data_IF_217052709943
#
_entry.id   IF_217052709943
#
_cell.length_a   1.000
_cell.length_b   1.000
_cell.length_c   1.000
_cell.angle_alpha   90.00
_cell.angle_beta   90.00
_cell.angle_gamma   90.00
#
_symmetry.space_group_name_H-M   'P 1'
#
loop_
_entity.id
_entity.type
_entity.pdbx_description
1 polymer ?
#
# COMPACT_ATOMS: atom_id res chain seq x y z
N UNK A 1 5.59 13.61 -12.10
CA UNK A 1 5.31 12.75 -11.22
C UNK A 1 4.54 11.67 -13.03
N UNK A 2 4.80 10.30 -13.03
CA UNK A 2 4.00 9.61 -13.74
C UNK A 2 3.16 9.64 -13.64
N UNK A 3 1.86 9.94 -14.49
CA UNK A 3 0.43 9.61 -13.86
C UNK A 3 0.46 8.25 -13.57
N UNK A 4 -0.43 8.40 -12.39
CA UNK A 4 -0.04 6.36 -11.36
C UNK A 4 -0.70 5.37 -12.71
N UNK A 5 -1.39 5.45 -13.75
CA UNK A 5 -2.02 4.91 -14.44
C UNK A 5 -0.98 4.54 -15.44
N UNK A 6 0.45 5.28 -15.72
CA UNK A 6 1.68 4.89 -16.72
C UNK A 6 2.57 3.71 -15.97
N UNK A 7 2.39 4.33 -14.73
CA UNK A 7 2.95 2.86 -13.75
C UNK A 7 2.56 1.97 -13.77
N UNK A 8 1.37 1.55 -13.43
CA UNK A 8 0.54 0.27 -13.76
C UNK A 8 0.68 -0.48 -15.21
N UNK A 9 0.49 0.61 -15.53
CA UNK A 9 0.36 0.28 -17.22
C UNK A 9 1.78 -0.55 -18.30
N UNK A 10 2.60 0.35 -17.34
CA UNK A 10 3.84 -0.25 -17.88
C UNK A 10 4.34 -1.36 -16.96
N UNK A 11 3.49 -1.82 -15.77
CA UNK A 11 3.80 -3.37 -15.05
C UNK A 11 2.87 -4.29 -15.90
N UNK A 12 2.08 -3.64 -16.74
CA UNK A 12 1.02 -4.69 -17.47
C UNK A 12 0.60 -5.76 -16.43
N UNK A 13 0.80 -6.84 -17.53
CA UNK A 13 0.45 -8.35 -17.18
C UNK A 13 1.14 -8.89 -15.96
N UNK A 14 1.93 -8.44 -15.33
CA UNK A 14 2.76 -8.45 -14.18
C UNK A 14 2.36 -8.48 -13.23
N UNK A 15 1.80 -7.46 -13.59
CA UNK A 15 0.37 -7.10 -12.08
C UNK A 15 -0.59 -8.14 -12.54
N UNK A 16 -0.90 -8.83 -13.17
CA UNK A 16 -2.16 -9.73 -13.54
C UNK A 16 -2.10 -10.83 -12.12
N UNK A 17 -3.91 -11.03 -11.72
CA UNK A 17 -4.21 -12.14 -10.88
C UNK A 17 -3.60 -11.40 -9.45
N UNK A 18 -3.33 -10.52 -9.61
CA UNK A 18 -3.56 -9.85 -8.21
C UNK A 18 -4.71 -9.65 -7.68
N UNK A 19 -5.31 -10.13 -6.56
CA UNK A 19 -6.63 -9.91 -6.08
C UNK A 19 -6.77 -8.48 -5.29
N UNK A 20 -5.93 -8.10 -4.74
CA UNK A 20 -6.06 -6.81 -3.93
C UNK A 20 -6.28 -5.96 -4.70
N UNK A 21 -6.63 -4.54 -4.41
CA UNK A 21 -7.12 -3.00 -5.34
C UNK A 21 -5.92 -2.39 -5.62
N UNK A 22 -5.53 -1.81 -7.01
CA UNK A 22 -4.55 -0.94 -7.24
C UNK A 22 -5.40 0.15 -7.54
N UNK A 23 -5.38 1.20 -6.80
CA UNK A 23 -5.62 2.43 -6.91
C UNK A 23 -4.78 3.36 -7.90
N UNK A 24 -4.77 4.40 -9.18
CA UNK A 24 -3.79 4.99 -9.67
C UNK A 24 -4.05 6.26 -8.59
N UNK A 25 -3.10 7.60 -8.29
CA UNK A 25 -3.16 8.98 -8.09
C UNK A 25 -4.41 8.86 -6.85
N UNK A 26 -3.93 8.12 -6.07
CA UNK A 26 -4.50 7.62 -4.62
C UNK A 26 -4.26 9.00 -3.78
N UNK A 27 -5.41 9.47 -3.17
CA UNK A 27 -5.27 10.98 -2.67
C UNK A 27 -4.52 10.84 -1.20
N UNK A 28 -3.56 10.60 -0.33
CA UNK A 28 -3.07 10.78 0.82
C UNK A 28 -3.63 11.45 1.82
N UNK A 29 -4.35 12.89 1.54
CA UNK A 29 -5.13 13.14 2.53
C UNK A 29 -6.42 12.40 3.16
N UNK A 30 -6.78 11.61 2.29
CA UNK A 30 -8.24 10.99 2.62
C UNK A 30 -7.60 9.24 3.46
N UNK A 31 -6.46 9.55 3.46
CA UNK A 31 -5.67 8.06 4.35
C UNK A 31 -4.76 8.60 5.46
N UNK A 32 -4.66 9.29 5.45
CA UNK A 32 -3.88 9.59 6.91
C UNK A 32 -4.28 10.50 7.68
N UNK A 33 -4.25 10.32 8.77
CA UNK A 33 -4.97 10.77 10.16
C UNK A 33 -5.03 12.27 10.04
N UNK A 34 -3.99 13.10 9.65
CA UNK A 34 -3.42 14.44 9.62
C UNK A 34 -4.66 15.09 8.21
N UNK A 35 -4.86 14.61 7.78
CA UNK A 35 -5.73 14.67 6.21
C UNK A 35 -5.10 15.64 5.40
N UNK A 36 -3.60 15.49 5.35
CA UNK A 36 -2.77 16.17 4.60
C UNK A 36 -1.91 15.17 3.84
N UNK A 37 -1.48 15.76 2.43
CA UNK A 37 -0.84 14.68 1.59
C UNK A 37 -0.64 15.39 0.07
N UNK A 38 -0.06 15.05 -0.44
CA UNK A 38 -0.51 14.87 -2.05
C UNK A 38 -0.96 13.40 -2.48
N UNK A 39 -0.71 13.41 -3.66
CA UNK A 39 -1.21 11.84 -4.54
C UNK A 39 -0.44 10.70 -4.21
N UNK A 40 -0.40 9.34 -3.76
CA UNK A 40 0.61 8.49 -4.30
C UNK A 40 0.27 8.31 -5.90
N UNK A 41 1.38 7.91 -6.05
CA UNK A 41 1.14 7.54 -7.80
C UNK A 41 0.27 5.81 -7.58
N UNK A 42 0.78 5.40 -6.78
CA UNK A 42 -0.50 4.12 -7.46
C UNK A 42 -0.33 3.89 -5.71
N UNK A 43 -1.61 3.25 -5.33
CA UNK A 43 -2.04 2.89 -3.89
C UNK A 43 -2.37 0.98 -4.07
N UNK A 44 -1.95 0.31 -3.71
CA UNK A 44 -2.02 -1.17 -3.35
C UNK A 44 -2.69 -1.49 -2.17
N UNK A 45 -3.48 -2.35 -2.17
CA UNK A 45 -4.28 -3.21 -1.09
C UNK A 45 -4.15 -4.14 -1.31
N UNK A 46 -3.27 -4.88 -1.04
CA UNK A 46 -3.17 -6.24 -0.82
C UNK A 46 -4.56 -7.10 -0.02
N UNK A 47 -5.16 -8.59 -0.59
CA UNK A 47 -6.05 -8.82 0.21
C UNK A 47 -5.78 -9.77 1.47
N UNK A 48 -4.61 -10.10 1.28
CA UNK A 48 -3.54 -11.03 2.39
C UNK A 48 -1.86 -11.26 1.98
N UNK A 49 -1.49 -11.76 3.11
CA UNK A 49 -0.03 -12.13 2.62
C UNK A 49 0.66 -12.61 1.12
N UNK A 50 -0.26 -13.75 0.55
CA UNK A 50 -0.06 -14.41 -0.58
C UNK A 50 -0.06 -13.44 -1.86
N UNK A 51 -1.31 -12.67 -1.60
CA UNK A 51 -1.81 -11.39 -2.49
C UNK A 51 -0.01 -10.21 -2.37
N UNK A 52 -0.09 -10.06 -1.50
CA UNK A 52 1.53 -9.34 -0.89
C UNK A 52 2.67 -9.78 -1.68
N UNK A 53 2.64 -10.53 -1.76
CA UNK A 53 4.43 -11.57 -1.94
C UNK A 53 4.38 -11.61 -3.66
N UNK A 54 2.97 -11.67 -4.47
CA UNK A 54 2.89 -12.24 -5.48
C UNK A 54 2.96 -10.89 -6.14
N UNK A 55 2.70 -9.73 -5.55
CA UNK A 55 2.75 -7.84 -5.80
C UNK A 55 3.99 -7.84 -5.84
N UNK A 56 4.80 -8.05 -4.56
CA UNK A 56 6.90 -7.79 -4.16
C UNK A 56 7.85 -8.55 -5.31
N UNK A 57 7.26 -9.75 -5.91
CA UNK A 57 8.06 -10.22 -6.76
C UNK A 57 7.46 -10.04 -8.26
N UNK A 58 6.45 -9.14 -8.92
CA UNK A 58 5.75 -8.52 -9.70
C UNK A 58 6.68 -7.09 -10.21
N UNK A 59 6.57 -6.39 -9.08
CA UNK A 59 7.26 -5.27 -8.80
C UNK A 59 8.91 -5.06 -9.27
N UNK A 60 9.47 -4.39 -9.82
CA UNK A 60 11.01 -4.20 -9.87
C UNK A 60 11.28 -3.45 -8.93
N UNK A 61 12.87 -3.94 -8.43
CA UNK A 61 13.29 -3.27 -7.19
C UNK A 61 13.66 -2.11 -7.53
N UNK A 62 13.57 -1.24 -8.47
CA UNK A 62 14.02 0.06 -8.72
C UNK A 62 13.11 1.12 -8.56
N UNK A 63 11.52 0.21 -8.34
CA UNK A 63 10.02 0.85 -8.50
C UNK A 63 10.01 1.24 -6.95
N UNK A 64 10.01 2.70 -6.23
CA UNK A 64 10.19 2.61 -4.86
C UNK A 64 8.60 2.30 -4.46
N UNK A 65 8.82 1.57 -3.03
CA UNK A 65 7.47 0.75 -2.40
C UNK A 65 7.80 1.64 -1.06
N UNK A 66 6.26 2.04 -0.12
CA UNK A 66 6.32 3.07 0.78
C UNK A 66 5.02 2.29 1.29
N UNK A 67 5.38 1.44 2.64
CA UNK A 67 4.35 0.79 3.53
C UNK A 67 3.95 1.45 4.52
N UNK A 68 2.43 1.36 4.08
CA UNK A 68 1.49 2.50 5.40
C UNK A 68 1.07 1.35 5.97
N UNK A 69 0.44 2.35 7.56
CA UNK A 69 -0.69 1.13 8.33
C UNK A 69 -1.89 2.08 8.09
N UNK A 70 -2.52 2.64 8.85
CA UNK A 70 -3.49 3.58 8.92
C UNK A 70 -3.44 5.08 9.17
N UNK A 71 -1.94 5.37 9.00
CA UNK A 71 -1.47 7.04 8.80
C UNK A 71 -1.69 7.59 9.84
N UNK A 72 -1.74 7.19 11.32
CA UNK A 72 -1.81 7.45 12.44
C UNK A 72 -0.62 9.08 12.64
N UNK A 73 0.30 8.33 12.05
CA UNK A 73 2.01 8.97 12.79
C UNK A 73 2.60 9.76 11.03
N UNK A 74 1.89 9.61 10.06
CA UNK A 74 2.19 9.61 8.45
C UNK A 74 1.95 11.00 8.25
N UNK A 75 2.85 12.27 8.00
CA UNK A 75 2.64 13.33 7.19
C UNK A 75 3.51 13.45 5.94
N UNK A 76 2.59 13.18 4.84
CA UNK A 76 2.60 13.29 3.43
C UNK A 76 2.65 14.82 3.12
N UNK A 77 3.93 14.93 2.14
CA UNK A 77 4.28 16.10 1.64
C UNK A 77 3.08 16.75 0.71
N UNK A 78 2.77 17.79 0.03
CA UNK A 78 2.10 18.02 -1.05
C UNK A 78 2.59 17.54 -1.90
N UNK A 79 3.91 17.19 -2.85
CA UNK A 79 4.64 16.57 -3.74
C UNK A 79 4.34 15.50 -3.92
N UNK A 80 3.30 14.88 -3.03
CA UNK A 80 3.01 13.02 -2.86
C UNK A 80 4.22 11.89 -3.05
N UNK A 81 3.67 10.79 -2.70
CA UNK A 81 4.64 9.43 -2.92
C UNK A 81 4.72 8.90 -4.16
N UNK A 82 6.18 8.99 -5.15
CA UNK A 82 6.79 8.31 -5.66
C UNK A 82 6.05 6.84 -5.38
N UNK A 83 5.87 5.89 -6.97
CA UNK A 83 6.01 4.18 -7.08
C UNK A 83 4.55 3.91 -6.26
N UNK A 84 4.74 2.55 -5.48
CA UNK A 84 3.51 2.38 -4.81
C UNK A 84 3.59 2.54 -2.88
N UNK A 85 2.33 2.94 -2.84
CA UNK A 85 1.98 3.02 -1.20
C UNK A 85 1.82 1.54 -1.44
N UNK A 86 1.68 0.90 0.05
CA UNK A 86 1.46 -0.37 0.26
C UNK A 86 0.65 -0.21 1.52
N UNK A 87 -0.94 -0.48 1.43
CA UNK A 87 -1.73 -0.21 2.60
C UNK A 87 -1.96 -1.56 3.16
N UNK A 88 -1.59 -1.99 4.22
CA UNK A 88 -1.88 -3.22 5.02
C UNK A 88 -3.09 -3.09 5.91
N UNK A 89 -4.46 -3.63 5.11
CA UNK A 89 -5.25 -3.48 5.87
C UNK A 89 -5.86 -4.05 6.93
N UNK A 90 -6.58 -4.38 8.08
CA UNK A 90 -7.39 -5.05 8.81
C UNK A 90 -8.07 -6.06 8.18
N UNK A 91 -8.49 -5.93 7.19
CA UNK A 91 -9.33 -7.19 6.21
C UNK A 91 -8.15 -8.30 6.00
N UNK A 92 -6.85 -8.19 5.53
CA UNK A 92 -5.99 -9.02 5.54
C UNK A 92 -5.08 -9.18 6.23
N UNK A 93 -4.74 -8.52 7.02
CA UNK A 93 -3.27 -8.06 8.12
C UNK A 93 -4.07 -7.66 9.76
N UNK A 94 -5.36 -8.28 9.83
CA UNK A 94 -5.56 -7.61 11.14
C UNK A 94 -5.91 -8.83 11.96
N UNK A 95 -5.80 -9.78 11.73
CA UNK A 95 -5.73 -11.30 12.93
C UNK A 95 -4.52 -11.00 13.88
N UNK A 96 -5.24 -11.51 14.80
CA UNK A 96 -4.47 -11.63 16.26
C UNK A 96 -4.98 -12.85 17.30
N UNK A 97 -3.62 -14.01 17.27
CA UNK A 97 -4.07 -14.97 17.89
C UNK A 97 -3.00 -15.12 19.47
N UNK A 98 -4.41 -15.48 20.53
CA UNK A 98 -3.78 -15.73 21.44
C UNK A 98 -2.26 -16.93 21.99
N UNK A 99 -1.16 -16.86 22.13
CA UNK A 99 -0.01 -17.39 21.92
C UNK A 99 0.14 -18.04 23.31
N UNK A 100 -0.17 -17.36 24.60
CA UNK A 100 -0.32 -18.40 25.70
C UNK A 100 -0.67 -17.22 26.45
N UNK A 101 -1.47 -18.61 27.72
CA UNK A 101 -2.22 -18.19 28.96
C UNK A 101 -1.42 -17.01 29.88
N UNK A 102 -0.10 -16.50 29.51
CA UNK A 102 0.25 -15.47 30.65
C UNK A 102 -0.23 -13.62 30.32
N UNK A 103 -0.35 -13.28 31.33
CA UNK A 103 -0.69 -11.74 31.25
C UNK A 103 0.16 -11.19 31.85
N UNK A 104 0.25 -9.97 31.00
CA UNK A 104 1.25 -9.22 31.51
C UNK A 104 0.52 -8.00 32.17
N UNK A 105 1.20 -8.52 33.87
CA UNK A 105 0.70 -7.38 35.14
C UNK A 105 1.38 -5.88 34.76
#
# INVERSE_FOLDING_TARGET
MMRGQDLINKLGDKLSGLRGRITPNAEMDKITWFRAGGLAEALFQPADEEDLAAFLRAVPEEVPITVVGVGSNLLVRDGGIPGFVVRLSAKGFGEAEVVSSIGIK
#
